data_IF_475318179416
#
_entry.id   IF_475318179416
#
_cell.length_a   1.000
_cell.length_b   1.000
_cell.length_c   1.000
_cell.angle_alpha   90.00
_cell.angle_beta   90.00
_cell.angle_gamma   90.00
#
_symmetry.space_group_name_H-M   'P 1'
#
loop_
_entity.id
_entity.type
_entity.pdbx_description
1 polymer ?
#
# COMPACT_ATOMS: atom_id res chain seq x y z
N UNK A 1 22.68 -6.97 -17.05
CA UNK A 1 22.60 -6.57 -15.47
C UNK A 1 21.59 -7.75 -15.20
N UNK A 2 22.25 -8.10 -14.00
CA UNK A 2 21.57 -9.49 -13.47
C UNK A 2 20.43 -8.59 -12.42
N UNK A 3 19.53 -9.18 -12.75
CA UNK A 3 17.91 -8.49 -12.36
C UNK A 3 18.00 -9.17 -10.48
N UNK A 4 18.15 -8.34 -9.47
CA UNK A 4 18.00 -8.87 -8.31
C UNK A 4 16.53 -9.70 -8.10
N UNK A 5 16.25 -10.82 -7.66
CA UNK A 5 14.89 -11.48 -7.20
C UNK A 5 14.10 -10.36 -5.54
N UNK A 6 15.35 -9.44 -4.94
CA UNK A 6 15.41 -9.49 -3.25
C UNK A 6 14.33 -7.93 -3.57
N UNK A 7 12.90 -8.32 -2.78
CA UNK A 7 12.36 -7.35 -2.42
C UNK A 7 11.52 -7.52 -1.16
N UNK A 8 10.86 -5.64 -0.86
CA UNK A 8 10.60 -5.77 0.49
C UNK A 8 8.95 -5.79 0.33
N UNK A 9 8.18 -6.66 1.11
CA UNK A 9 6.58 -6.71 0.88
C UNK A 9 5.76 -6.12 2.37
N UNK A 10 5.56 -5.29 2.74
CA UNK A 10 4.91 -4.57 4.01
C UNK A 10 3.12 -4.72 3.70
N UNK A 11 2.50 -5.79 4.56
CA UNK A 11 1.22 -5.79 4.69
C UNK A 11 0.78 -5.15 5.43
N UNK A 12 -0.32 -4.50 5.88
CA UNK A 12 -1.07 -3.10 6.45
C UNK A 12 -2.35 -3.60 6.69
N UNK A 13 -3.21 -4.04 8.19
CA UNK A 13 -4.85 -4.25 8.02
C UNK A 13 -4.36 -2.93 8.90
N UNK A 14 -5.81 -1.59 8.48
CA UNK A 14 -5.87 -0.57 9.42
C UNK A 14 -7.92 -0.80 9.70
N UNK A 15 -7.32 -0.07 10.99
CA UNK A 15 -8.94 0.00 11.36
C UNK A 15 -9.11 0.64 12.51
N UNK A 16 -10.67 1.19 12.32
CA UNK A 16 -10.91 3.01 12.89
C UNK A 16 -10.50 3.69 11.88
N UNK A 17 -10.41 3.35 10.75
CA UNK A 17 -10.54 4.58 9.74
C UNK A 17 -11.72 5.19 9.34
N UNK A 18 -12.07 6.34 9.30
CA UNK A 18 -13.17 7.45 9.22
C UNK A 18 -13.59 6.94 7.70
N UNK A 19 -15.33 6.48 7.34
CA UNK A 19 -15.80 6.44 6.54
C UNK A 19 -15.30 6.83 5.16
N UNK A 20 -15.45 8.35 5.49
CA UNK A 20 -15.46 9.24 4.33
C UNK A 20 -14.06 9.19 3.61
N UNK A 21 -12.98 8.70 4.06
CA UNK A 21 -11.84 8.51 3.96
C UNK A 21 -11.46 7.41 2.83
N UNK A 22 -12.27 6.12 3.66
CA UNK A 22 -12.61 4.66 2.93
C UNK A 22 -13.14 5.13 1.22
N UNK A 23 -14.01 5.39 1.45
CA UNK A 23 -14.93 6.52 0.38
C UNK A 23 -15.06 6.91 -0.47
N UNK A 24 -13.22 7.64 -0.85
CA UNK A 24 -13.21 8.25 -1.75
C UNK A 24 -12.27 8.39 -2.66
N UNK A 25 -12.62 7.60 -3.95
CA UNK A 25 -11.45 7.67 -4.79
C UNK A 25 -10.56 7.98 -5.27
N UNK A 26 -10.84 9.14 -5.51
CA UNK A 26 -9.84 10.42 -5.95
C UNK A 26 -8.48 11.12 -4.58
N UNK A 27 -9.44 11.31 -3.71
CA UNK A 27 -8.64 11.20 -2.20
C UNK A 27 -7.84 10.20 -2.01
N UNK A 28 -8.15 8.82 -2.04
CA UNK A 28 -6.94 7.60 -2.02
C UNK A 28 -6.16 7.32 -3.23
N UNK A 29 -6.50 7.77 -4.34
CA UNK A 29 -5.90 7.74 -5.76
C UNK A 29 -4.40 8.47 -5.51
N UNK A 30 -4.78 10.26 -5.36
CA UNK A 30 -3.62 10.95 -4.90
C UNK A 30 -2.54 10.90 -4.10
N UNK A 31 -3.38 9.96 -2.72
CA UNK A 31 -2.63 9.72 -1.72
C UNK A 31 -1.50 8.30 -1.97
N UNK A 32 -2.17 7.43 -2.53
CA UNK A 32 -1.20 6.27 -3.21
C UNK A 32 -0.46 6.57 -3.87
N UNK A 33 -0.22 7.60 -5.01
CA UNK A 33 0.44 8.17 -6.20
C UNK A 33 1.36 8.75 -5.12
N UNK A 34 1.38 9.21 -4.38
CA UNK A 34 2.01 10.32 -3.26
C UNK A 34 2.77 9.48 -2.37
N UNK A 35 2.30 8.30 -1.86
CA UNK A 35 3.06 7.64 -1.03
C UNK A 35 4.27 6.68 -1.86
N UNK A 36 3.86 6.33 -3.04
CA UNK A 36 4.28 5.96 -3.87
C UNK A 36 6.14 6.49 -4.00
N UNK A 37 5.71 7.49 -4.58
CA UNK A 37 7.03 8.63 -4.88
C UNK A 37 7.62 9.15 -3.87
N UNK A 38 7.05 9.32 -2.47
CA UNK A 38 8.13 9.71 -1.53
C UNK A 38 8.58 8.27 -1.11
N UNK A 39 8.17 7.20 -1.55
CA UNK A 39 9.41 5.73 -1.12
C UNK A 39 10.22 5.55 -2.00
N UNK A 40 10.11 6.46 -2.84
CA UNK A 40 11.71 6.41 -4.31
C UNK A 40 10.68 5.46 -5.67
N UNK A 41 9.59 5.21 -5.42
CA UNK A 41 9.08 4.20 -6.29
C UNK A 41 8.97 5.05 -7.69
N UNK A 42 8.88 4.64 -8.51
CA UNK A 42 8.40 4.85 -9.66
C UNK A 42 7.38 4.44 -10.39
N UNK A 43 5.98 5.03 -10.04
CA UNK A 43 4.80 5.16 -10.87
C UNK A 43 4.32 4.88 -12.40
N UNK A 44 4.30 3.78 -12.87
CA UNK A 44 4.29 3.19 -14.00
C UNK A 44 2.33 3.43 -14.58
N UNK A 45 1.65 3.39 -14.25
CA UNK A 45 0.48 3.38 -13.93
C UNK A 45 -0.47 2.97 -12.70
N UNK A 46 -1.68 4.23 -12.72
CA UNK A 46 -2.82 3.69 -11.47
C UNK A 46 -3.85 2.65 -12.20
N UNK A 47 -4.82 2.04 -11.42
CA UNK A 47 -5.83 1.59 -11.69
C UNK A 47 -6.69 1.99 -10.35
N UNK A 48 -7.90 2.34 -10.77
CA UNK A 48 -8.95 2.57 -9.88
C UNK A 48 -10.58 1.90 -9.96
N UNK A 49 -10.91 1.49 -8.64
CA UNK A 49 -12.33 1.02 -8.61
C UNK A 49 -13.39 1.38 -7.17
N UNK A 50 -14.69 2.38 -7.77
CA UNK A 50 -15.57 2.28 -7.00
C UNK A 50 -16.32 0.82 -6.74
N UNK A 51 -17.34 0.93 -5.42
CA UNK A 51 -18.02 -0.01 -5.33
C UNK A 51 -19.28 0.46 -4.93
N UNK A 52 -20.54 -0.51 -5.14
CA UNK A 52 -21.65 -0.10 -5.01
C UNK A 52 -21.79 -1.04 -3.34
N UNK A 53 -22.59 -0.86 -2.90
CA UNK A 53 -22.74 0.49 -2.04
C UNK A 53 -21.80 1.87 -1.48
N UNK A 54 -20.68 1.09 -1.69
CA UNK A 54 -19.08 1.94 -0.64
C UNK A 54 -18.19 0.95 -1.04
N UNK A 55 -16.98 1.70 -1.02
CA UNK A 55 -15.97 1.06 -0.93
C UNK A 55 -15.17 1.25 -2.46
N UNK A 56 -13.37 1.18 -2.19
CA UNK A 56 -12.57 1.65 -3.10
C UNK A 56 -11.74 0.37 -3.22
N UNK A 57 -10.52 -0.02 -4.03
CA UNK A 57 -9.71 0.01 -4.66
C UNK A 57 -8.79 0.66 -5.44
N UNK A 58 -7.68 0.84 -5.07
CA UNK A 58 -6.52 1.50 -5.61
C UNK A 58 -5.44 0.49 -5.76
N UNK A 59 -4.94 0.62 -7.26
CA UNK A 59 -3.46 -0.33 -7.32
C UNK A 59 -2.74 0.41 -8.40
N UNK A 60 -1.75 0.87 -7.63
CA UNK A 60 -0.18 1.61 -8.46
C UNK A 60 0.36 0.50 -8.79
N UNK A 61 0.42 0.62 -10.00
CA UNK A 61 1.92 -0.41 -10.40
C UNK A 61 3.39 0.18 -10.78
N UNK A 62 4.10 -0.23 -9.56
CA UNK A 62 5.53 0.12 -10.33
C UNK A 62 6.21 -0.32 -10.66
N UNK A 63 7.76 0.02 -11.58
CA UNK A 63 8.35 -0.49 -12.55
C UNK A 63 8.82 -1.76 -12.27
N UNK A 64 8.64 -2.38 -10.92
CA UNK A 64 9.30 -3.74 -10.82
C UNK A 64 8.05 -4.55 -9.38
N UNK A 65 6.83 -3.87 -9.34
CA UNK A 65 6.32 -4.34 -7.82
C UNK A 65 4.94 -3.62 -8.31
N UNK A 66 3.92 -3.43 -6.98
CA UNK A 66 2.85 -2.48 -6.81
C UNK A 66 2.32 -2.00 -5.63
N UNK A 67 1.47 -1.61 -4.96
CA UNK A 67 1.12 -0.63 -3.72
C UNK A 67 -0.71 -0.38 -4.23
N UNK A 68 -0.96 -1.03 -3.42
CA UNK A 68 -2.87 -1.31 -3.14
C UNK A 68 -3.25 -1.07 -1.97
N UNK A 69 -4.42 -0.26 -2.10
CA UNK A 69 -5.65 -0.74 -1.00
C UNK A 69 -6.92 -1.14 -1.00
N UNK A 70 -7.22 -2.02 -0.31
CA UNK A 70 -9.15 -2.26 -0.91
C UNK A 70 -9.62 -1.77 0.81
N UNK A 71 -10.73 -1.04 -0.07
CA UNK A 71 -11.54 -0.34 1.95
C UNK A 71 -12.44 -0.62 2.09
N UNK A 72 -13.35 -1.32 3.13
CA UNK A 72 -14.51 -1.73 3.45
C UNK A 72 -15.07 -0.27 4.30
N UNK A 73 -15.44 0.35 3.92
CA UNK A 73 -15.86 1.83 4.70
C UNK A 73 -17.05 1.63 5.99
N UNK A 74 -17.75 0.48 5.83
CA UNK A 74 -18.93 0.11 6.70
C UNK A 74 -18.19 -0.87 7.90
N UNK A 75 -17.04 -1.41 7.61
CA UNK A 75 -16.22 -1.87 8.73
C UNK A 75 -15.11 -1.05 9.20
N UNK A 76 -14.88 0.57 8.77
CA UNK A 76 -13.85 1.18 9.06
C UNK A 76 -12.50 0.55 8.70
N UNK A 77 -12.62 -0.18 8.03
CA UNK A 77 -11.20 -1.17 7.74
C UNK A 77 -10.59 -1.05 6.09
N UNK A 78 -9.52 -1.09 6.38
CA UNK A 78 -8.72 -0.52 4.89
C UNK A 78 -7.18 -1.91 4.97
N UNK A 79 -7.29 -3.01 3.90
CA UNK A 79 -6.30 -3.48 3.85
C UNK A 79 -4.98 -2.92 2.68
N UNK A 80 -4.10 -2.86 3.22
CA UNK A 80 -2.99 -2.06 2.21
C UNK A 80 -1.67 -3.13 1.62
N UNK A 81 -1.23 -3.11 0.79
CA UNK A 81 -0.11 -3.97 0.59
C UNK A 81 0.89 -2.76 -0.53
N UNK A 82 2.38 -3.01 0.26
CA UNK A 82 3.07 -2.43 -0.57
C UNK A 82 4.39 -3.13 -0.14
N UNK A 83 4.45 -3.33 -1.61
CA UNK A 83 5.56 -3.99 -2.80
C UNK A 83 6.63 -3.70 -3.15
N UNK A 84 7.72 -3.61 -2.74
CA UNK A 84 9.17 -3.24 -3.67
C UNK A 84 10.32 -4.11 -4.05
N UNK A 85 11.09 -3.85 -5.06
CA UNK A 85 11.87 -4.72 -5.76
C UNK A 85 13.22 -3.84 -5.56
N UNK A 86 14.32 -4.24 -5.21
CA UNK A 86 15.78 -3.86 -4.98
C UNK A 86 15.85 -3.00 -3.60
N UNK A 87 17.13 -2.66 -3.13
CA UNK A 87 17.17 -2.29 -2.15
C UNK A 87 17.08 -0.46 -2.07
N UNK A 88 16.92 0.00 -3.04
CA UNK A 88 16.73 1.65 -3.26
C UNK A 88 15.08 2.34 -2.50
N UNK A 89 14.44 1.68 -3.09
CA UNK A 89 13.26 1.93 -2.39
C UNK A 89 12.53 1.29 -1.01
N UNK A 90 12.04 2.02 -0.31
CA UNK A 90 11.71 1.95 0.84
C UNK A 90 10.21 2.03 1.35
N UNK A 91 9.70 0.70 1.52
CA UNK A 91 8.58 0.47 1.55
C UNK A 91 6.96 1.26 2.72
N UNK A 92 8.09 1.28 3.84
CA UNK A 92 7.72 1.77 5.24
C UNK A 92 7.47 3.60 4.79
N UNK A 93 8.42 4.25 4.53
CA UNK A 93 7.82 5.26 4.30
C UNK A 93 6.39 5.93 3.51
N UNK A 94 6.25 5.14 2.25
CA UNK A 94 4.43 4.63 2.02
C UNK A 94 3.61 4.50 3.02
N UNK A 95 4.01 3.51 3.64
CA UNK A 95 3.20 3.37 4.93
C UNK A 95 2.88 4.07 5.84
N UNK A 96 4.09 4.49 6.37
CA UNK A 96 3.97 5.71 7.07
C UNK A 96 3.22 6.82 6.86
N UNK A 97 3.34 7.15 5.95
CA UNK A 97 2.99 8.62 4.86
C UNK A 97 1.09 7.88 4.84
N UNK A 98 0.75 7.09 4.50
CA UNK A 98 -0.18 6.72 4.03
C UNK A 98 -1.46 6.41 5.50
N UNK A 99 -0.94 5.95 7.07
CA UNK A 99 -1.10 6.18 8.02
C UNK A 99 -1.34 6.72 8.43
N UNK A 100 -0.24 8.28 8.13
CA UNK A 100 -0.83 9.75 8.78
C UNK A 100 -1.63 10.56 8.27
N UNK A 101 -2.33 9.95 7.11
CA UNK A 101 -3.41 10.63 6.53
C UNK A 101 -4.96 10.02 6.58
N UNK A 102 -4.73 8.79 6.90
CA UNK A 102 -5.89 7.70 7.38
C UNK A 102 -6.34 7.65 8.53
N UNK A 103 -4.91 7.40 9.38
CA UNK A 103 -4.96 8.13 11.26
C UNK A 103 -6.00 6.62 11.41
N UNK A 104 -6.05 5.17 11.46
CA UNK A 104 -6.48 4.48 12.32
C UNK A 104 -6.86 4.19 13.33
N UNK A 105 -7.50 3.93 14.33
CA UNK A 105 -7.33 3.79 15.67
C UNK A 105 -6.72 2.67 16.40
N UNK A 106 -5.80 1.31 15.69
CA UNK A 106 -5.69 0.62 15.26
C UNK A 106 -4.92 -0.20 13.81
N UNK A 107 -3.46 -0.58 14.08
CA UNK A 107 -2.62 -1.14 12.89
C UNK A 107 -2.68 -2.34 13.13
N UNK A 108 -2.27 -3.29 12.67
CA UNK A 108 -1.27 -4.58 12.07
C UNK A 108 -0.48 -4.38 10.93
N UNK A 109 0.83 -5.00 11.12
CA UNK A 109 1.79 -4.37 10.32
C UNK A 109 2.05 -6.04 10.27
N UNK A 110 2.81 -6.34 8.79
CA UNK A 110 3.85 -7.33 8.76
C UNK A 110 4.85 -7.44 7.47
N UNK A 111 6.09 -7.64 7.88
CA UNK A 111 6.80 -6.85 6.50
C UNK A 111 7.70 -8.29 6.03
N UNK A 112 7.67 -8.24 4.96
CA UNK A 112 8.13 -10.10 4.60
C UNK A 112 9.23 -9.98 3.50
N UNK A 113 10.57 -10.25 3.24
CA UNK A 113 11.22 -10.76 2.26
C UNK A 113 11.00 -11.34 1.50
N UNK A 114 11.14 -10.99 -0.14
CA UNK A 114 11.16 -11.76 -1.02
C UNK A 114 12.05 -12.11 -1.90
N UNK A 115 12.26 -13.24 -2.10
CA UNK A 115 13.33 -13.66 -3.51
C UNK A 115 14.45 -13.56 -3.25
N UNK A 116 14.50 -14.52 -1.92
CA UNK A 116 16.42 -14.86 -1.45
C UNK A 116 15.99 -16.15 -1.03
N UNK A 117 15.00 -16.95 -1.30
CA UNK A 117 14.62 -18.17 -0.72
C UNK A 117 13.27 -18.76 -0.14
N UNK A 118 12.81 -18.94 1.29
CA UNK A 118 11.92 -19.12 1.73
C UNK A 118 11.14 -17.89 2.21
N UNK A 119 10.14 -17.15 2.16
CA UNK A 119 9.38 -16.34 2.46
C UNK A 119 9.65 -16.48 3.93
N UNK A 120 10.89 -14.44 4.24
CA UNK A 120 11.02 -14.56 5.72
C UNK A 120 10.13 -13.17 6.14
N UNK A 121 9.60 -13.32 7.36
CA UNK A 121 8.96 -12.47 8.19
C UNK A 121 10.13 -11.25 8.95
N UNK A 122 9.96 -10.15 8.51
CA UNK A 122 10.44 -9.57 10.05
C UNK A 122 10.08 -8.56 10.84
N UNK A 123 10.57 -8.35 11.89
CA UNK A 123 9.48 -7.08 12.61
C UNK A 123 9.53 -6.05 12.64
#
# INVERSE_FOLDING_TARGET
>A
MEYSTFGKHIIVDLWGVDFSLLDDVHFLEYHLVTAADRSGAHVLNVSTKEFDPHGVTVLVLLSESHLSIHTYPEKNFAAIDCYTCGTTVEPQIAIDYIVSILKPNEMHIKKLIRGIGAIVTTD
#
